data_IF_945195560684
#
_entry.id   IF_945195560684
#
_cell.length_a   1.000
_cell.length_b   1.000
_cell.length_c   1.000
_cell.angle_alpha   90.00
_cell.angle_beta   90.00
_cell.angle_gamma   90.00
#
_symmetry.space_group_name_H-M   'P 1'
#
loop_
_entity.id
_entity.type
_entity.pdbx_description
1 polymer ?
#
# COMPACT_ATOMS: atom_id res chain seq x y z
N UNK A 1 -11.88 8.72 29.77
CA UNK A 1 -12.37 8.76 28.35
C UNK A 1 -10.89 10.21 28.15
N UNK A 2 -10.51 9.69 26.48
CA UNK A 2 -9.65 10.52 25.72
C UNK A 2 -10.11 11.08 24.47
N UNK A 3 -9.82 11.90 24.10
CA UNK A 3 -10.07 13.00 22.73
C UNK A 3 -8.74 12.33 21.96
N UNK A 4 -9.43 12.12 20.47
CA UNK A 4 -8.21 11.51 19.65
C UNK A 4 -8.38 12.23 18.34
N UNK A 5 -7.96 13.69 17.36
CA UNK A 5 -7.67 14.09 16.13
C UNK A 5 -7.14 13.14 15.21
N UNK A 6 -7.73 12.90 14.05
CA UNK A 6 -6.80 12.30 12.91
C UNK A 6 -7.26 12.97 11.98
N UNK A 7 -6.01 13.47 11.14
CA UNK A 7 -5.91 14.44 10.21
C UNK A 7 -6.52 13.17 8.27
N UNK A 8 -7.53 13.33 7.75
CA UNK A 8 -8.11 12.83 6.99
C UNK A 8 -8.27 13.63 5.95
N UNK A 9 -7.16 14.85 5.46
CA UNK A 9 -7.66 15.71 4.74
C UNK A 9 -7.14 15.56 3.41
N UNK A 10 -6.52 14.80 3.07
CA UNK A 10 -6.01 14.04 1.69
C UNK A 10 -6.92 13.25 0.84
N UNK A 11 -8.03 12.44 1.83
CA UNK A 11 -8.73 10.81 1.91
C UNK A 11 -9.80 11.83 1.25
N UNK A 12 -10.15 13.14 0.87
CA UNK A 12 -11.58 13.32 -0.20
C UNK A 12 -11.18 13.17 -1.65
N UNK A 13 -9.85 13.10 -1.97
CA UNK A 13 -9.46 12.28 -3.30
C UNK A 13 -10.82 10.72 -4.02
N UNK A 14 -11.47 11.01 -4.46
CA UNK A 14 -11.97 9.69 -4.81
C UNK A 14 -11.10 8.71 -5.29
N UNK A 15 -10.18 8.78 -5.87
CA UNK A 15 -9.83 7.30 -6.06
C UNK A 15 -8.47 6.96 -4.90
N UNK A 16 -8.84 6.38 -4.01
CA UNK A 16 -7.88 5.52 -3.53
C UNK A 16 -6.18 5.44 -3.40
N UNK A 17 -5.50 5.43 -3.30
CA UNK A 17 -4.26 4.79 -3.64
C UNK A 17 -3.97 4.33 -1.74
N UNK A 18 -2.43 3.48 -2.45
CA UNK A 18 -2.73 2.48 -0.83
C UNK A 18 -2.15 3.27 0.30
N UNK A 19 -2.00 4.27 0.98
CA UNK A 19 -1.61 4.80 1.70
C UNK A 19 -2.98 5.67 2.58
N UNK A 20 -4.01 6.43 1.09
CA UNK A 20 -5.33 7.12 1.67
C UNK A 20 -5.95 5.60 2.15
N UNK A 21 -6.11 4.96 1.86
CA UNK A 21 -6.81 3.01 2.11
C UNK A 21 -6.61 2.97 3.52
N UNK A 22 -5.10 3.17 3.58
CA UNK A 22 -4.78 3.14 4.94
C UNK A 22 -5.15 3.69 5.71
N UNK A 23 -5.33 5.06 5.89
CA UNK A 23 -5.66 6.00 6.60
C UNK A 23 -7.07 5.81 6.68
N UNK A 24 -8.13 5.65 5.93
CA UNK A 24 -9.27 5.69 5.95
C UNK A 24 -9.84 3.98 6.79
N UNK A 25 -9.03 3.03 6.38
CA UNK A 25 -9.34 1.67 7.15
C UNK A 25 -8.64 1.61 8.57
N UNK A 26 -7.68 2.49 8.91
CA UNK A 26 -7.10 2.87 10.29
C UNK A 26 -7.89 3.68 11.32
N UNK A 27 -8.96 4.60 10.95
CA UNK A 27 -9.56 5.79 10.89
C UNK A 27 -11.33 4.72 11.62
N UNK A 28 -11.63 4.28 10.52
CA UNK A 28 -12.47 2.76 11.15
C UNK A 28 -12.28 2.01 12.00
N UNK A 29 -11.48 0.99 11.72
CA UNK A 29 -10.97 0.30 12.86
C UNK A 29 -10.40 0.53 14.46
N UNK A 30 -9.90 2.05 14.54
CA UNK A 30 -9.76 2.93 15.98
C UNK A 30 -11.59 3.27 16.20
N UNK A 31 -12.28 4.23 15.72
CA UNK A 31 -13.93 4.12 15.73
C UNK A 31 -14.66 3.17 16.36
N UNK A 32 -14.30 2.04 15.61
CA UNK A 32 -15.46 0.81 15.65
C UNK A 32 -14.70 0.37 17.15
N UNK A 33 -13.52 0.50 17.59
CA UNK A 33 -12.83 -0.14 18.71
C UNK A 33 -12.62 0.81 20.01
N UNK A 34 -13.39 1.69 19.94
CA UNK A 34 -13.70 2.84 21.00
C UNK A 34 -14.40 2.54 21.96
N UNK A 35 -13.86 2.32 23.49
CA UNK A 35 -14.05 1.72 24.57
C UNK A 35 -14.45 3.24 25.47
N UNK A 36 -15.50 3.94 24.90
CA UNK A 36 -15.88 5.21 25.33
C UNK A 36 -14.79 6.42 24.98
N UNK A 37 -13.88 6.50 24.06
CA UNK A 37 -12.77 7.66 23.47
C UNK A 37 -13.38 7.99 22.07
N UNK A 38 -13.48 9.53 22.60
CA UNK A 38 -14.01 10.16 21.33
C UNK A 38 -13.10 10.11 20.25
N UNK A 39 -13.56 10.82 18.87
CA UNK A 39 -12.50 10.82 17.26
C UNK A 39 -13.39 12.29 16.72
N UNK A 40 -12.47 13.08 16.51
CA UNK A 40 -12.36 14.21 15.56
C UNK A 40 -11.91 14.09 14.11
N UNK A 41 -12.55 13.97 12.88
CA UNK A 41 -12.14 13.89 11.77
C UNK A 41 -11.62 15.25 11.44
N UNK A 42 -10.35 15.07 10.92
CA UNK A 42 -10.02 16.43 10.03
C UNK A 42 -10.45 16.51 8.82
N UNK A 43 -11.15 17.10 8.27
CA UNK A 43 -11.56 16.35 7.10
C UNK A 43 -11.22 17.73 6.21
N UNK A 44 -11.23 17.62 4.46
CA UNK A 44 -10.79 18.66 3.35
C UNK A 44 -12.70 19.31 3.43
N UNK A 45 -13.47 20.02 2.91
CA UNK A 45 -14.47 20.82 2.27
C UNK A 45 -15.32 19.22 2.89
N UNK A 46 -15.30 18.44 3.26
CA UNK A 46 -16.24 16.91 3.29
C UNK A 46 -15.85 16.00 3.59
N UNK A 47 -16.93 15.26 4.29
CA UNK A 47 -15.71 14.04 5.01
C UNK A 47 -16.08 13.22 4.14
N UNK A 48 -14.91 11.98 3.87
CA UNK A 48 -14.50 11.37 2.60
C UNK A 48 -15.47 9.85 2.85
N UNK A 49 -15.98 9.88 1.94
CA UNK A 49 -17.25 8.76 1.45
C UNK A 49 -16.94 7.13 2.04
N UNK A 50 -15.48 6.98 2.26
CA UNK A 50 -15.53 6.03 3.03
C UNK A 50 -15.15 6.37 4.68
N UNK A 51 -15.58 7.43 5.10
CA UNK A 51 -16.28 7.72 6.80
C UNK A 51 -17.18 8.21 7.03
N UNK A 52 -18.07 8.07 6.00
CA UNK A 52 -19.05 8.94 6.19
C UNK A 52 -20.26 8.48 7.16
N UNK A 53 -20.39 7.21 7.09
CA UNK A 53 -21.07 6.98 8.29
C UNK A 53 -20.67 6.32 9.58
N UNK A 54 -19.38 6.51 9.61
CA UNK A 54 -18.57 6.86 10.99
C UNK A 54 -19.30 8.00 12.30
N UNK A 55 -19.64 6.72 13.52
CA UNK A 55 -20.25 8.13 14.49
C UNK A 55 -18.98 8.58 15.19
N UNK A 56 -18.70 9.96 14.55
CA UNK A 56 -17.49 10.88 15.44
C UNK A 56 -17.97 12.19 14.72
N UNK A 57 -17.07 13.29 15.21
CA UNK A 57 -16.86 14.18 14.64
C UNK A 57 -16.49 14.67 13.88
N UNK A 58 -16.74 15.79 12.79
CA UNK A 58 -15.86 16.09 11.81
C UNK A 58 -15.45 17.47 11.71
N UNK A 59 -14.08 18.38 11.80
CA UNK A 59 -14.15 19.81 11.22
C UNK A 59 -13.99 19.84 9.86
N UNK A 60 -14.59 20.22 9.45
CA UNK A 60 -14.32 20.62 8.10
C UNK A 60 -13.06 22.20 7.43
N UNK A 61 -12.25 21.79 6.74
CA UNK A 61 -11.59 22.87 6.18
C UNK A 61 -12.06 23.61 5.28
N UNK A 62 -11.87 25.08 4.91
CA UNK A 62 -12.27 25.82 4.17
C UNK A 62 -11.42 25.60 2.41
N UNK A 63 -10.51 25.08 2.53
CA UNK A 63 -9.53 24.90 1.37
C UNK A 63 -9.52 23.45 1.21
N UNK A 64 -9.19 23.71 0.18
CA UNK A 64 -8.85 21.78 -0.76
C UNK A 64 -7.31 21.82 -0.78
N UNK A 65 -6.30 22.44 -1.20
CA UNK A 65 -5.10 22.93 -1.30
C UNK A 65 -3.98 22.15 0.07
N UNK A 66 -3.29 21.30 -0.41
CA UNK A 66 -3.00 20.08 0.57
C UNK A 66 -1.98 21.40 1.37
N UNK A 67 -1.00 21.77 0.68
CA UNK A 67 -0.08 22.86 1.35
C UNK A 67 -0.80 23.86 2.04
N UNK A 68 -1.46 24.93 1.52
CA UNK A 68 -2.46 25.41 2.53
C UNK A 68 -3.01 24.73 3.67
N UNK A 69 -4.02 23.51 3.24
CA UNK A 69 -4.09 23.31 4.27
C UNK A 69 -3.29 23.13 5.79
N UNK A 70 -2.24 22.02 5.67
CA UNK A 70 -0.71 21.65 6.43
C UNK A 70 -0.01 22.92 7.01
N UNK A 71 -0.04 24.06 6.42
CA UNK A 71 0.81 25.61 6.06
C UNK A 71 -0.17 26.28 7.64
N UNK A 72 -1.43 26.43 7.12
CA UNK A 72 -2.49 27.37 7.59
C UNK A 72 -3.62 26.63 8.53
N UNK A 73 -4.21 25.90 8.14
CA UNK A 73 -5.80 25.33 8.65
C UNK A 73 -4.83 24.28 9.95
N UNK A 74 -4.50 23.35 9.54
CA UNK A 74 -4.24 21.94 10.75
C UNK A 74 -3.24 22.71 11.54
N UNK A 75 -2.30 23.59 11.56
CA UNK A 75 -1.59 24.17 12.71
C UNK A 75 -2.85 24.94 13.65
N UNK A 76 -3.41 25.66 13.17
CA UNK A 76 -4.93 26.49 14.31
C UNK A 76 -5.42 25.19 14.76
N UNK A 77 -6.34 24.51 13.51
CA UNK A 77 -7.46 23.83 14.21
C UNK A 77 -6.97 22.23 15.17
N UNK A 78 -5.48 21.69 14.75
CA UNK A 78 -5.07 20.69 16.17
C UNK A 78 -5.05 21.64 17.59
N UNK A 79 -4.95 22.91 17.80
CA UNK A 79 -5.27 23.43 19.19
C UNK A 79 -6.49 23.76 19.25
N UNK A 80 -7.72 23.65 18.43
CA UNK A 80 -9.19 24.45 19.02
C UNK A 80 -10.19 23.18 19.14
N UNK A 81 -9.84 22.11 18.56
CA UNK A 81 -10.29 20.70 18.71
C UNK A 81 -10.26 19.87 20.62
N UNK A 82 -9.09 20.32 21.54
CA UNK A 82 -9.18 19.80 22.78
C UNK A 82 -8.96 18.39 22.26
N UNK A 83 -8.24 17.82 21.68
CA UNK A 83 -8.09 16.39 21.65
C UNK A 83 -6.54 16.24 22.28
N UNK A 84 -6.70 14.88 23.16
CA UNK A 84 -5.09 14.74 24.15
C UNK A 84 -4.18 14.30 23.12
N UNK A 85 -3.84 13.49 21.95
CA UNK A 85 -3.18 12.85 20.93
C UNK A 85 -4.02 13.00 19.25
N UNK A 86 -2.53 13.44 18.22
CA UNK A 86 -3.68 13.66 17.08
C UNK A 86 -2.85 12.68 16.18
N UNK A 87 -3.50 12.36 14.94
CA UNK A 87 -2.69 10.70 14.32
C UNK A 87 -2.22 11.68 12.71
N UNK A 88 -1.69 11.39 12.57
CA UNK A 88 -1.24 12.00 10.87
C UNK A 88 -1.20 10.76 10.04
N UNK A 89 -2.06 9.81 9.37
CA UNK A 89 -1.78 8.66 9.13
C UNK A 89 -1.34 8.57 7.90
N UNK A 90 -1.09 9.99 7.13
CA UNK A 90 -0.22 9.92 5.69
C UNK A 90 0.70 11.10 6.30
N UNK A 91 1.81 10.71 6.48
CA UNK A 91 2.90 11.89 6.64
C UNK A 91 2.93 12.78 5.45
N UNK A 92 3.43 14.16 5.57
CA UNK A 92 3.69 14.71 6.64
C UNK A 92 2.91 15.36 7.30
N UNK A 93 3.13 15.42 8.78
CA UNK A 93 2.85 15.95 9.73
C UNK A 93 2.87 17.90 9.06
N UNK A 94 2.31 18.48 9.94
CA UNK A 94 2.69 20.79 9.95
C UNK A 94 4.17 20.33 9.72
N UNK A 95 4.43 21.27 9.42
CA UNK A 95 6.08 21.64 9.07
C UNK A 95 6.55 22.31 10.31
N UNK A 96 5.52 23.24 10.65
CA UNK A 96 5.36 24.01 12.08
C UNK A 96 4.40 23.90 13.07
N UNK A 97 4.29 23.75 14.38
CA UNK A 97 3.05 22.99 15.08
C UNK A 97 3.09 24.63 16.44
N UNK A 98 1.71 24.76 16.52
CA UNK A 98 1.70 25.90 17.46
C UNK A 98 2.13 25.31 19.03
N UNK A 99 2.48 26.17 19.53
CA UNK A 99 2.75 25.64 21.28
C UNK A 99 1.29 25.55 21.72
N UNK A 100 1.24 24.00 22.24
CA UNK A 100 -0.12 23.70 22.92
C UNK A 100 -0.57 22.85 22.06
N UNK A 101 -0.10 22.53 20.49
CA UNK A 101 -0.71 21.16 20.30
C UNK A 101 -0.62 20.16 20.70
N UNK A 102 -1.43 19.17 20.66
CA UNK A 102 -1.63 17.91 21.33
C UNK A 102 -0.24 16.99 20.90
N UNK A 103 0.37 15.96 21.38
CA UNK A 103 1.02 14.90 20.81
C UNK A 103 0.74 14.49 19.85
N UNK A 104 2.01 14.55 18.70
CA UNK A 104 1.62 14.17 17.18
C UNK A 104 1.84 12.54 17.37
N UNK A 105 0.94 11.61 16.34
CA UNK A 105 1.60 10.54 16.28
C UNK A 105 1.61 10.37 14.49
N UNK A 106 2.51 10.22 13.85
CA UNK A 106 3.12 9.59 12.66
C UNK A 106 3.05 8.02 11.76
N UNK A 107 2.55 8.56 10.41
CA UNK A 107 2.47 6.84 9.81
C UNK A 107 3.83 7.10 8.99
N UNK A 108 4.50 6.74 9.01
CA UNK A 108 5.95 6.63 7.91
C UNK A 108 5.60 5.16 6.94
N UNK A 109 4.76 5.79 5.86
CA UNK A 109 4.71 3.88 5.30
C UNK A 109 6.00 3.32 4.36
N UNK A 110 6.62 4.75 3.89
CA UNK A 110 7.64 3.96 2.98
C UNK A 110 8.79 4.78 2.61
N UNK A 111 10.16 4.52 2.72
CA UNK A 111 11.23 5.02 2.79
C UNK A 111 11.96 5.13 0.75
N UNK A 112 10.73 5.22 -0.33
CA UNK A 112 11.20 4.99 -1.77
C UNK A 112 11.76 6.06 -1.76
N UNK A 113 11.70 7.70 -1.63
CA UNK A 113 12.20 8.75 -2.02
C UNK A 113 13.33 9.06 -1.64
N UNK A 114 14.14 8.26 -0.55
CA UNK A 114 15.26 8.15 0.00
C UNK A 114 16.35 7.16 -0.35
N UNK A 115 15.60 5.55 -0.73
CA UNK A 115 16.45 4.28 -1.05
C UNK A 115 16.64 4.45 -2.29
N UNK A 116 15.51 4.77 -3.05
CA UNK A 116 15.31 4.37 -4.56
C UNK A 116 14.89 5.93 -5.45
N UNK A 117 16.16 6.70 -5.12
CA UNK A 117 15.76 8.29 -5.27
C UNK A 117 15.86 8.19 -6.48
N UNK A 118 15.76 7.48 -7.62
CA UNK A 118 16.11 7.54 -9.08
C UNK A 118 14.45 7.40 -9.62
N UNK A 119 13.80 6.54 -8.70
CA UNK A 119 12.84 5.57 -9.23
C UNK A 119 11.46 7.22 -8.51
N UNK A 120 11.36 7.87 -8.24
CA UNK A 120 10.97 8.81 -7.62
C UNK A 120 10.63 10.32 -7.88
N UNK A 121 9.59 11.42 -8.43
CA UNK A 121 10.35 12.25 -8.86
C UNK A 121 10.60 13.25 -7.71
N UNK A 122 11.66 14.28 -8.49
CA UNK A 122 12.42 14.90 -7.72
C UNK A 122 11.68 15.91 -7.01
N UNK A 123 10.57 16.55 -7.15
CA UNK A 123 9.56 17.27 -5.91
C UNK A 123 9.43 16.42 -5.42
N UNK A 124 8.49 15.33 -4.82
CA UNK A 124 8.72 14.62 -3.96
C UNK A 124 9.56 14.12 -3.05
N UNK A 125 10.76 13.80 -4.11
CA UNK A 125 11.90 13.57 -2.94
C UNK A 125 12.42 14.78 -2.47
N UNK A 126 12.51 16.16 -2.86
CA UNK A 126 12.56 17.25 -2.45
C UNK A 126 11.96 17.17 -1.30
N UNK A 127 10.16 17.43 -1.42
CA UNK A 127 9.40 17.79 -0.41
C UNK A 127 9.65 16.87 0.61
N UNK A 128 9.75 15.52 0.23
CA UNK A 128 9.80 14.25 1.33
C UNK A 128 10.62 14.57 2.21
N UNK A 129 11.82 14.53 1.92
CA UNK A 129 13.73 14.65 2.40
C UNK A 129 13.62 15.76 3.08
N UNK A 130 13.06 16.99 2.92
CA UNK A 130 12.74 18.13 3.95
C UNK A 130 11.89 18.18 5.15
N UNK A 131 11.17 17.19 5.02
CA UNK A 131 9.70 17.42 6.15
C UNK A 131 9.99 15.75 6.99
N UNK A 132 10.29 15.14 6.58
CA UNK A 132 10.62 13.71 7.24
C UNK A 132 11.50 14.28 8.55
N UNK A 133 12.28 14.45 8.75
CA UNK A 133 13.60 14.55 9.89
C UNK A 133 13.04 15.80 10.82
N UNK A 134 12.32 16.65 10.33
CA UNK A 134 11.67 17.43 11.52
C UNK A 134 10.34 17.11 12.17
N UNK A 135 9.92 16.33 11.04
CA UNK A 135 8.83 15.91 11.53
C UNK A 135 8.88 14.08 12.55
N UNK A 136 9.84 13.31 12.31
CA UNK A 136 10.71 12.40 13.32
C UNK A 136 10.72 13.13 14.36
N UNK A 137 11.29 14.29 14.75
CA UNK A 137 12.11 15.19 15.51
C UNK A 137 11.06 15.20 17.24
N UNK A 138 9.83 15.65 16.30
CA UNK A 138 8.66 16.45 16.39
C UNK A 138 7.40 15.25 17.25
N UNK A 139 8.00 14.31 16.52
CA UNK A 139 6.50 13.51 16.73
C UNK A 139 6.67 12.54 18.11
N UNK A 140 5.42 12.56 18.58
CA UNK A 140 5.56 11.73 20.12
C UNK A 140 5.52 10.23 19.78
N UNK A 141 5.20 9.72 18.88
CA UNK A 141 5.51 8.48 18.26
C UNK A 141 5.53 8.28 16.59
N UNK A 142 5.90 7.19 16.24
CA UNK A 142 5.97 7.03 14.70
C UNK A 142 5.29 5.50 14.51
N UNK A 143 4.34 5.43 13.47
CA UNK A 143 4.52 4.11 13.22
C UNK A 143 4.58 3.67 12.02
N UNK A 144 5.08 2.44 11.64
CA UNK A 144 5.20 2.02 10.35
C UNK A 144 4.54 0.61 9.82
N UNK A 145 4.80 0.11 8.72
CA UNK A 145 3.85 -0.42 8.40
C UNK A 145 4.43 -1.94 8.67
N UNK A 146 6.18 -2.24 8.50
CA UNK A 146 7.03 -3.39 8.57
C UNK A 146 8.19 -3.23 9.68
N UNK A 147 8.70 -4.39 10.07
CA UNK A 147 10.09 -4.36 10.59
C UNK A 147 11.09 -4.02 9.37
N UNK A 148 10.98 -4.32 8.36
CA UNK A 148 11.88 -3.18 7.40
C UNK A 148 11.58 -2.07 7.12
N UNK A 149 10.39 -1.43 7.31
CA UNK A 149 9.93 0.28 7.00
C UNK A 149 11.11 0.70 8.13
N UNK A 150 10.95 -0.17 9.75
CA UNK A 150 11.52 0.43 11.18
C UNK A 150 12.83 0.38 11.12
N UNK A 151 13.43 -0.41 10.03
CA UNK A 151 14.73 -1.18 10.06
C UNK A 151 15.94 0.31 9.17
N UNK A 152 15.09 0.62 7.83
CA UNK A 152 15.40 1.11 6.87
C UNK A 152 15.24 2.99 7.60
N UNK A 153 14.19 2.85 8.09
CA UNK A 153 13.82 4.63 8.92
C UNK A 153 15.18 4.83 10.00
N UNK A 154 15.35 4.01 10.82
CA UNK A 154 16.24 3.81 12.18
C UNK A 154 17.57 4.16 10.99
N UNK A 155 18.11 3.33 10.14
CA UNK A 155 19.31 3.33 9.22
C UNK A 155 19.38 5.00 8.67
N UNK A 156 18.39 5.14 7.68
CA UNK A 156 18.05 6.88 7.40
C UNK A 156 18.65 7.96 7.78
N UNK A 157 17.80 7.91 9.40
CA UNK A 157 17.68 8.63 10.54
C UNK A 157 17.91 8.15 11.59
N UNK A 158 19.10 8.27 12.18
CA UNK A 158 19.89 8.07 13.32
C UNK A 158 19.37 9.08 14.44
N UNK A 159 18.38 9.43 15.00
CA UNK A 159 17.88 10.35 15.70
C UNK A 159 17.63 9.45 17.30
N UNK A 160 18.49 9.80 18.08
CA UNK A 160 18.32 9.44 19.71
C UNK A 160 16.51 9.30 20.01
N UNK A 161 16.65 8.47 20.56
CA UNK A 161 15.20 7.70 21.12
C UNK A 161 13.95 7.67 19.95
N UNK A 162 14.65 7.35 18.86
CA UNK A 162 13.55 7.47 17.70
C UNK A 162 13.25 6.15 17.64
N UNK A 163 14.03 5.07 18.22
CA UNK A 163 13.70 3.60 18.38
C UNK A 163 12.69 3.05 19.43
N UNK A 164 12.53 3.92 20.28
CA UNK A 164 11.88 3.62 21.73
C UNK A 164 10.60 4.26 21.27
N UNK A 165 10.06 5.09 19.99
CA UNK A 165 9.08 5.65 19.35
C UNK A 165 8.55 5.50 18.16
N UNK A 166 9.02 3.95 17.72
CA UNK A 166 8.60 3.20 16.41
C UNK A 166 7.72 2.25 17.08
N UNK A 167 6.75 2.32 16.33
CA UNK A 167 5.54 1.08 16.31
C UNK A 167 5.45 0.15 14.72
N UNK A 168 5.14 -0.73 14.96
CA UNK A 168 4.93 -1.55 13.27
C UNK A 168 3.16 -1.98 14.06
N UNK A 169 3.29 -1.16 13.13
CA UNK A 169 1.39 -1.30 13.15
C UNK A 169 0.86 -1.99 11.12
N UNK A 170 1.20 -3.43 11.44
CA UNK A 170 0.92 -4.16 10.14
C UNK A 170 -0.46 -3.80 9.37
N UNK A 171 -0.56 -3.19 8.03
CA UNK A 171 -2.05 -3.35 7.12
C UNK A 171 -2.88 -4.73 7.29
N UNK A 172 -4.08 -3.90 6.99
CA UNK A 172 -5.02 -5.51 6.46
C UNK A 172 -5.57 -5.29 5.50
N UNK A 173 -6.73 -6.06 5.30
CA UNK A 173 -7.56 -6.58 3.94
C UNK A 173 -8.56 -5.98 4.48
N UNK A 174 -9.53 -5.45 3.59
CA UNK A 174 -10.98 -4.86 4.03
C UNK A 174 -11.75 -6.02 3.06
N UNK A 175 -13.15 -5.95 3.27
CA UNK A 175 -13.74 -7.81 2.59
C UNK A 175 -14.25 -7.09 2.04
N UNK A 176 -13.95 -7.86 0.73
CA UNK A 176 -14.09 -7.77 -0.63
C UNK A 176 -15.42 -7.66 -0.61
N UNK A 177 -16.02 -7.01 -2.01
CA UNK A 177 -17.38 -6.27 -2.42
C UNK A 177 -17.86 -7.93 -3.17
N UNK A 178 -18.78 -8.19 -3.46
CA UNK A 178 -18.73 -8.88 -4.40
C UNK A 178 -18.67 -8.96 -5.96
N UNK A 179 -17.41 -9.93 -6.50
CA UNK A 179 -17.02 -9.93 -7.46
C UNK A 179 -17.66 -9.63 -8.93
N UNK A 180 -17.27 -8.50 -9.92
CA UNK A 180 -17.66 -8.15 -11.16
C UNK A 180 -17.17 -9.63 -11.91
N UNK A 181 -17.63 -8.45 -13.33
CA UNK A 181 -17.68 -9.29 -14.78
C UNK A 181 -15.99 -9.52 -14.95
N UNK A 182 -15.25 -10.35 -15.57
CA UNK A 182 -14.23 -10.14 -16.22
C UNK A 182 -14.25 -9.34 -17.54
N UNK A 183 -13.47 -8.54 -17.46
CA UNK A 183 -13.37 -7.49 -18.81
C UNK A 183 -13.01 -8.00 -19.94
N UNK A 184 -13.90 -7.92 -21.06
CA UNK A 184 -14.08 -8.14 -22.40
C UNK A 184 -12.56 -8.70 -22.59
N UNK A 185 -12.42 -9.99 -23.37
CA UNK A 185 -11.27 -10.50 -24.12
C UNK A 185 -10.46 -11.02 -23.01
N UNK A 186 -10.34 -11.48 -21.32
CA UNK A 186 -9.56 -11.61 -20.66
C UNK A 186 -10.57 -12.92 -20.22
N UNK A 187 -9.91 -14.97 -20.40
CA UNK A 187 -9.98 -15.49 -19.81
C UNK A 187 -9.41 -15.84 -18.59
N UNK A 188 -10.11 -16.59 -17.83
CA UNK A 188 -9.17 -17.33 -16.30
C UNK A 188 -8.02 -17.56 -16.57
N UNK A 189 -7.40 -17.97 -15.77
CA UNK A 189 -6.32 -18.59 -15.92
C UNK A 189 -4.65 -17.37 -16.20
N UNK A 190 -5.10 -16.19 -16.68
CA UNK A 190 -4.15 -14.89 -16.42
C UNK A 190 -2.74 -14.75 -15.60
N UNK A 191 -1.63 -13.95 -16.27
CA UNK A 191 -1.02 -13.64 -14.94
C UNK A 191 -1.46 -12.12 -14.74
N UNK A 192 -1.86 -11.82 -13.50
CA UNK A 192 -1.89 -10.76 -12.67
C UNK A 192 -1.08 -9.46 -12.34
N UNK A 193 -1.09 -8.43 -12.57
CA UNK A 193 0.01 -7.86 -12.21
C UNK A 193 -1.13 -6.35 -11.75
N UNK A 194 -0.57 -5.81 -10.39
CA UNK A 194 -1.48 -4.54 -9.76
C UNK A 194 -0.51 -3.47 -9.48
N UNK A 195 -1.01 -2.24 -9.79
CA UNK A 195 -0.29 -1.42 -9.05
C UNK A 195 0.00 -0.05 -9.94
N UNK A 196 0.27 1.23 -9.81
CA UNK A 196 0.37 2.25 -10.42
C UNK A 196 1.98 2.54 -11.22
N UNK A 197 1.41 2.75 -12.44
CA UNK A 197 2.69 2.33 -13.51
C UNK A 197 3.74 3.28 -13.43
N UNK A 198 4.64 3.12 -12.40
CA UNK A 198 5.71 3.45 -11.70
C UNK A 198 7.08 2.95 -12.09
N UNK A 199 8.19 3.23 -12.08
CA UNK A 199 9.63 2.50 -12.40
C UNK A 199 9.61 1.92 -10.86
N UNK A 200 9.34 2.00 -10.21
CA UNK A 200 9.31 1.27 -8.29
C UNK A 200 8.36 -0.05 -8.54
N UNK A 201 7.62 -0.11 -9.41
CA UNK A 201 7.13 -1.63 -9.71
C UNK A 201 7.35 -2.25 -10.83
N UNK A 202 8.22 -2.11 -11.42
CA UNK A 202 9.03 -2.20 -12.46
C UNK A 202 8.77 -3.03 -13.71
N UNK A 203 7.37 -2.81 -13.85
CA UNK A 203 6.95 -3.54 -15.59
C UNK A 203 8.15 -3.52 -16.72
N UNK A 204 8.90 -2.58 -16.92
CA UNK A 204 9.97 -3.08 -18.00
C UNK A 204 10.75 -4.25 -18.07
N UNK A 205 10.82 -4.72 -16.41
CA UNK A 205 11.59 -5.68 -16.51
C UNK A 205 10.48 -7.05 -16.29
N UNK A 206 9.17 -7.36 -15.88
CA UNK A 206 8.16 -7.83 -15.75
C UNK A 206 7.81 -8.02 -17.37
N UNK A 207 7.99 -7.37 -18.08
CA UNK A 207 7.65 -7.08 -20.01
C UNK A 207 8.52 -8.16 -20.26
N UNK A 208 9.95 -7.57 -20.27
CA UNK A 208 10.97 -8.38 -20.49
C UNK A 208 11.24 -10.07 -20.10
N UNK A 209 10.83 -10.41 -18.80
CA UNK A 209 10.47 -12.26 -18.73
C UNK A 209 9.11 -12.25 -19.33
N UNK A 210 8.21 -11.77 -19.33
CA UNK A 210 7.03 -11.87 -20.26
C UNK A 210 7.36 -12.42 -21.57
N UNK A 211 8.29 -11.81 -22.20
CA UNK A 211 8.86 -12.13 -23.89
C UNK A 211 9.31 -13.21 -23.47
N UNK A 212 10.29 -13.48 -22.66
CA UNK A 212 10.60 -15.17 -22.44
C UNK A 212 10.19 -15.78 -22.00
N UNK A 213 9.31 -15.58 -21.53
CA UNK A 213 8.09 -16.78 -21.54
C UNK A 213 7.59 -17.36 -22.58
N UNK A 214 7.33 -16.45 -23.51
CA UNK A 214 6.70 -16.37 -24.96
C UNK A 214 7.59 -17.36 -26.06
N UNK A 215 9.36 -16.61 -25.46
CA UNK A 215 10.12 -17.36 -26.95
C UNK A 215 10.63 -18.41 -26.78
N UNK A 216 10.13 -19.30 -25.87
CA UNK A 216 10.89 -20.19 -24.79
C UNK A 216 10.99 -21.44 -26.10
N UNK A 217 11.47 -22.26 -27.26
CA UNK A 217 11.27 -23.12 -28.17
C UNK A 217 11.06 -24.25 -26.85
N UNK A 218 9.95 -24.71 -27.25
CA UNK A 218 9.63 -26.17 -26.03
C UNK A 218 8.82 -25.98 -25.32
N UNK A 219 8.44 -24.15 -24.85
CA UNK A 219 8.24 -23.96 -23.52
C UNK A 219 6.86 -24.88 -23.11
N UNK A 220 6.87 -25.62 -22.01
CA UNK A 220 5.70 -26.70 -21.42
C UNK A 220 4.65 -26.38 -21.77
N UNK A 221 3.78 -27.02 -22.34
CA UNK A 221 2.14 -27.47 -22.62
C UNK A 221 1.86 -26.15 -21.30
N UNK A 222 2.28 -25.11 -21.30
CA UNK A 222 1.53 -24.59 -20.01
C UNK A 222 0.16 -25.16 -19.92
N UNK A 223 -0.41 -25.32 -19.59
CA UNK A 223 -2.09 -25.97 -19.61
C UNK A 223 -2.81 -25.45 -18.36
N UNK A 224 -3.31 -23.99 -18.75
CA UNK A 224 -3.95 -23.21 -17.53
C UNK A 224 -5.67 -23.53 -18.18
N UNK A 225 -5.96 -24.28 -17.62
CA UNK A 225 -7.55 -25.03 -18.18
C UNK A 225 -7.69 -25.03 -19.63
N UNK A 226 -8.43 -25.19 -20.64
CA UNK A 226 -8.08 -25.77 -21.23
C UNK A 226 -7.09 -24.96 -22.64
N UNK A 227 -6.42 -24.22 -22.06
CA UNK A 227 -5.57 -23.44 -22.52
C UNK A 227 -4.14 -23.81 -22.75
N UNK A 228 -3.48 -24.51 -24.10
CA UNK A 228 -2.04 -24.50 -23.75
C UNK A 228 -1.55 -23.36 -24.50
N UNK A 229 -0.09 -22.65 -24.01
CA UNK A 229 0.49 -21.64 -24.36
C UNK A 229 0.83 -21.03 -23.17
N UNK A 230 1.68 -19.98 -22.98
CA UNK A 230 1.52 -18.79 -22.20
C UNK A 230 0.65 -17.59 -22.04
N UNK A 231 -0.11 -18.08 -20.53
CA UNK A 231 -1.37 -17.17 -20.33
C UNK A 231 -0.93 -15.27 -20.70
N UNK A 232 -1.90 -14.82 -20.76
CA UNK A 232 -2.28 -13.53 -20.97
C UNK A 232 -1.49 -12.74 -19.62
N UNK A 233 -0.63 -11.82 -20.10
CA UNK A 233 -0.58 -10.79 -19.01
C UNK A 233 -1.20 -9.52 -18.75
N UNK A 234 -2.32 -9.62 -17.34
CA UNK A 234 -3.12 -8.40 -17.17
C UNK A 234 -2.49 -7.55 -16.26
N UNK A 235 -2.32 -6.34 -16.07
CA UNK A 235 -2.15 -5.20 -15.91
C UNK A 235 -3.38 -3.72 -15.53
N UNK A 236 -3.69 -4.20 -14.04
CA UNK A 236 -4.50 -3.02 -13.25
C UNK A 236 -3.99 -2.31 -12.53
N UNK A 237 -3.79 -0.57 -13.44
CA UNK A 237 -3.84 0.48 -12.30
C UNK A 237 -3.48 1.51 -13.13
N UNK A 238 -3.25 2.58 -12.47
CA UNK A 238 -3.28 3.82 -13.18
C UNK A 238 -1.75 4.38 -13.59
N UNK A 239 -1.98 4.79 -14.81
CA UNK A 239 -0.66 5.77 -15.46
C UNK A 239 -0.34 6.51 -14.02
N UNK A 240 1.37 6.30 -13.47
CA UNK A 240 1.88 6.97 -12.40
C UNK A 240 2.39 8.17 -13.03
N UNK A 241 3.98 8.30 -12.64
CA UNK A 241 4.86 8.94 -12.99
C UNK A 241 6.25 8.37 -13.77
N UNK A 242 6.43 9.06 -14.34
CA UNK A 242 7.88 8.53 -15.67
C UNK A 242 7.28 7.13 -16.69
N UNK A 243 5.97 7.54 -16.89
CA UNK A 243 5.89 6.12 -17.05
C UNK A 243 5.41 6.23 -18.94
N UNK A 244 5.70 7.48 -19.60
CA UNK A 244 5.50 7.49 -21.00
C UNK A 244 5.92 6.68 -21.86
N UNK A 245 6.92 6.06 -21.81
CA UNK A 245 7.89 4.84 -23.06
C UNK A 245 7.62 3.20 -22.06
N UNK A 246 7.28 3.39 -20.60
CA UNK A 246 6.65 1.67 -20.39
C UNK A 246 5.53 1.94 -20.48
N UNK A 247 4.31 3.14 -20.64
CA UNK A 247 2.82 3.08 -20.60
C UNK A 247 2.79 2.14 -22.36
N UNK A 248 3.58 3.09 -23.31
CA UNK A 248 3.41 2.36 -24.76
C UNK A 248 4.11 0.97 -25.14
N UNK A 249 5.35 0.96 -24.42
CA UNK A 249 5.61 -1.12 -24.16
C UNK A 249 4.69 -1.60 -23.91
N UNK A 250 3.87 -1.53 -22.77
CA UNK A 250 2.93 -2.15 -21.98
C UNK A 250 1.54 -2.07 -23.01
N UNK A 251 1.45 -1.48 -23.76
CA UNK A 251 -0.27 -1.64 -24.46
C UNK A 251 0.36 -1.85 -25.62
N UNK A 252 1.86 -1.80 -26.68
CA UNK A 252 2.45 -2.53 -27.61
C UNK A 252 2.73 -3.96 -27.30
N UNK A 253 2.62 -4.44 -26.01
CA UNK A 253 3.38 -5.95 -25.78
C UNK A 253 1.81 -6.72 -26.49
N UNK A 254 2.46 -7.79 -26.87
CA UNK A 254 1.53 -8.85 -27.55
C UNK A 254 1.24 -9.31 -26.74
N UNK A 255 -0.04 -9.52 -25.74
CA UNK A 255 -0.26 -10.97 -24.84
C UNK A 255 -0.77 -10.44 -23.99
N UNK A 256 -0.52 -8.83 -23.71
CA UNK A 256 -0.51 -7.99 -22.79
C UNK A 256 -1.89 -6.96 -23.06
N UNK A 257 -2.60 -7.40 -21.64
CA UNK A 257 -4.14 -5.86 -21.75
C UNK A 257 -3.61 -5.42 -20.09
N UNK A 258 -3.99 -3.96 -20.78
CA UNK A 258 -3.30 -2.94 -19.73
C UNK A 258 -5.10 -2.52 -19.73
N UNK A 259 -5.09 -2.23 -18.21
CA UNK A 259 -7.15 -2.13 -17.97
C UNK A 259 -6.96 -0.50 -17.39
N UNK A 260 -5.90 0.10 -17.00
CA UNK A 260 -5.60 1.02 -16.39
C UNK A 260 -6.69 0.98 -14.79
N UNK A 261 -6.91 2.08 -14.02
CA UNK A 261 -7.55 2.12 -13.10
C UNK A 261 -8.89 0.97 -13.05
N UNK A 262 -8.83 0.08 -12.38
CA UNK A 262 -10.23 -0.51 -12.37
C UNK A 262 -10.93 -0.11 -11.02
N UNK A 263 -12.57 -0.44 -10.90
CA UNK A 263 -13.32 -0.79 -9.38
C UNK A 263 -13.04 -1.28 -8.82
N UNK A 264 -13.18 -1.79 -7.49
CA UNK A 264 -12.75 -2.97 -6.12
C UNK A 264 -13.72 -4.44 -6.83
N UNK A 265 -14.92 -4.18 -7.58
CA UNK A 265 -15.42 -5.23 -7.72
C UNK A 265 -15.13 -5.92 -9.10
N UNK A 266 -14.19 -4.87 -10.25
CA UNK A 266 -13.42 -5.56 -10.69
C UNK A 266 -12.00 -6.40 -10.61
N UNK A 267 -11.48 -5.30 -9.40
CA UNK A 267 -10.43 -5.68 -8.98
C UNK A 267 -10.46 -7.30 -7.94
N UNK A 268 -11.96 -7.35 -7.84
CA UNK A 268 -11.85 -9.07 -6.71
C UNK A 268 -12.23 -9.41 -7.74
N UNK A 269 -13.16 -10.12 -8.59
CA UNK A 269 -12.97 -10.73 -9.43
C UNK A 269 -11.39 -11.02 -10.70
N UNK A 270 -10.62 -9.95 -10.86
CA UNK A 270 -9.23 -10.50 -11.28
C UNK A 270 -8.59 -11.29 -10.68
N UNK A 271 -8.52 -11.12 -9.15
CA UNK A 271 -7.45 -11.59 -8.23
C UNK A 271 -8.32 -13.39 -8.11
N UNK A 272 -9.54 -13.33 -8.10
CA UNK A 272 -10.14 -14.34 -7.96
C UNK A 272 -9.67 -15.50 -9.48
N UNK A 273 -9.48 -15.05 -10.04
CA UNK A 273 -9.64 -15.49 -11.69
C UNK A 273 -8.07 -15.99 -12.44
N UNK A 274 -7.24 -14.92 -11.78
CA UNK A 274 -5.69 -14.93 -12.03
C UNK A 274 -5.19 -16.31 -11.65
N UNK A 275 -3.83 -16.97 -12.40
CA UNK A 275 -3.42 -18.10 -11.93
C UNK A 275 -1.96 -17.74 -11.18
N UNK A 276 -1.44 -16.54 -11.34
CA UNK A 276 -0.64 -15.97 -10.17
C UNK A 276 -0.32 -14.35 -10.47
N UNK A 277 -0.23 -13.86 -9.28
CA UNK A 277 0.20 -12.80 -9.05
C UNK A 277 1.79 -12.08 -9.53
N UNK A 278 2.52 -11.48 -10.57
CA UNK A 278 3.17 -11.17 -10.28
C UNK A 278 3.38 -9.52 -9.72
N UNK A 279 4.42 -9.63 -9.02
CA UNK A 279 4.90 -8.62 -8.12
C UNK A 279 6.17 -8.19 -8.17
N UNK A 280 6.86 -7.97 -9.26
CA UNK A 280 8.66 -8.10 -9.13
C UNK A 280 8.73 -6.48 -8.83
N UNK A 281 8.11 -6.08 -7.63
CA UNK A 281 8.61 -4.50 -7.13
C UNK A 281 9.87 -4.49 -6.64
N UNK A 282 10.75 -3.25 -7.04
CA UNK A 282 11.77 -3.37 -6.29
C UNK A 282 12.00 -2.50 -4.73
N UNK A 283 10.82 -2.04 -4.65
CA UNK A 283 10.60 -1.66 -3.08
C UNK A 283 9.23 -1.74 -2.56
N UNK A 284 9.20 -1.90 -1.42
CA UNK A 284 7.61 -1.60 -0.87
C UNK A 284 8.03 -1.51 0.38
N UNK A 285 7.08 -0.59 1.05
CA UNK A 285 6.85 -0.54 2.58
C UNK A 285 6.22 -1.30 3.07
N UNK A 286 5.24 -2.01 2.82
CA UNK A 286 4.41 -3.02 3.21
C UNK A 286 3.60 -4.32 2.18
N UNK A 287 2.99 -3.60 1.16
CA UNK A 287 2.45 -4.35 -0.26
C UNK A 287 1.05 -4.87 -0.61
N UNK A 288 0.15 -4.05 -0.27
CA UNK A 288 -1.46 -4.20 -0.22
C UNK A 288 -1.47 -5.58 -1.10
N UNK A 289 -1.07 -5.59 -2.60
CA UNK A 289 -1.68 -6.38 -3.44
C UNK A 289 -1.18 -7.68 -3.55
N UNK A 290 0.19 -8.07 -2.57
CA UNK A 290 0.48 -9.05 -2.89
C UNK A 290 -0.24 -9.73 -0.98
N UNK A 291 -0.77 -8.49 0.03
CA UNK A 291 -1.73 -9.68 0.81
C UNK A 291 -3.18 -9.85 0.49
N UNK A 292 -3.66 -8.66 -0.48
CA UNK A 292 -4.73 -9.07 -1.38
C UNK A 292 -4.88 -10.31 -1.66
N UNK A 293 -3.98 -10.47 -2.82
CA UNK A 293 -3.30 -12.03 -3.41
C UNK A 293 -3.51 -13.40 -2.63
N UNK A 294 -2.98 -13.14 -1.32
CA UNK A 294 -2.98 -13.91 -0.34
C UNK A 294 -4.56 -14.17 -0.03
N UNK A 295 -4.89 -13.26 0.18
CA UNK A 295 -6.70 -13.82 0.80
C UNK A 295 -7.09 -14.47 -0.21
N UNK A 296 -7.22 -14.28 -1.57
CA UNK A 296 -7.95 -14.76 -2.62
C UNK A 296 -7.11 -16.33 -2.81
N UNK A 297 -5.73 -16.58 -2.15
CA UNK A 297 -4.83 -17.76 -2.25
C UNK A 297 -4.42 -17.90 -3.55
N UNK A 298 -4.38 -16.69 -4.22
CA UNK A 298 -3.67 -16.27 -5.57
C UNK A 298 -2.47 -16.51 -5.36
N UNK A 299 -1.56 -17.68 -5.89
CA UNK A 299 -0.17 -17.69 -5.19
C UNK A 299 0.78 -16.36 -6.55
N UNK A 300 1.47 -16.08 -5.41
CA UNK A 300 2.95 -15.00 -6.27
C UNK A 300 4.44 -15.18 -6.24
N UNK A 301 4.69 -14.18 -7.35
CA UNK A 301 6.23 -13.69 -7.29
C UNK A 301 6.39 -12.54 -6.93
N UNK A 302 7.53 -12.58 -5.97
CA UNK A 302 7.65 -11.45 -5.44
C UNK A 302 8.77 -10.89 -6.08
N UNK A 303 9.36 -9.64 -5.50
CA UNK A 303 10.66 -9.36 -5.88
C UNK A 303 11.30 -9.20 -3.95
N UNK A 304 12.92 -9.40 -4.00
CA UNK A 304 13.46 -9.90 -3.06
C UNK A 304 13.86 -8.57 -2.00
N UNK A 305 12.79 -7.87 -2.44
CA UNK A 305 13.16 -6.35 -1.91
C UNK A 305 12.29 -5.53 -0.75
N UNK A 306 12.77 -4.89 -0.37
CA UNK A 306 11.29 -4.06 0.89
C UNK A 306 10.84 -4.75 1.90
N UNK A 307 9.90 -4.90 2.21
CA UNK A 307 9.00 -5.70 2.92
C UNK A 307 8.12 -6.97 2.06
N UNK A 308 8.16 -7.00 1.02
CA UNK A 308 7.76 -8.19 0.53
C UNK A 308 7.85 -9.14 1.17
N UNK A 309 9.16 -9.69 1.35
CA UNK A 309 10.11 -11.14 2.00
C UNK A 309 9.15 -11.21 3.00
N UNK A 310 9.11 -10.29 4.11
CA UNK A 310 8.75 -10.31 5.47
C UNK A 310 6.65 -10.42 5.50
N UNK A 311 6.30 -9.53 4.41
CA UNK A 311 4.42 -9.76 4.44
C UNK A 311 4.39 -11.42 3.89
N UNK A 312 5.04 -12.07 2.99
CA UNK A 312 5.22 -13.42 2.34
C UNK A 312 5.42 -14.79 3.52
N UNK A 313 6.78 -14.19 4.40
CA UNK A 313 7.10 -15.21 5.28
C UNK A 313 7.12 -16.36 4.53
N UNK A 314 7.72 -16.41 3.49
CA UNK A 314 8.15 -17.74 2.76
C UNK A 314 6.81 -18.82 1.62
N UNK A 315 5.98 -17.76 1.83
CA UNK A 315 4.60 -18.41 1.13
C UNK A 315 4.44 -17.56 -0.32
N UNK A 316 5.42 -17.48 -0.92
CA UNK A 316 5.29 -16.89 -2.33
C UNK A 316 6.55 -16.95 -2.84
N UNK A 317 6.99 -16.57 -4.26
CA UNK A 317 8.12 -17.00 -5.00
C UNK A 317 8.43 -15.73 -5.01
N UNK A 318 10.13 -15.86 -4.07
CA UNK A 318 10.76 -14.78 -4.25
C UNK A 318 12.01 -14.65 -5.28
N UNK A 319 12.35 -13.71 -6.19
CA UNK A 319 13.21 -13.99 -6.93
C UNK A 319 14.12 -12.01 -7.13
N UNK A 320 15.04 -12.49 -7.58
CA UNK A 320 15.94 -11.02 -7.93
C UNK A 320 15.14 -10.07 -8.87
N UNK A 321 14.56 -9.03 -8.64
CA UNK A 321 13.65 -8.11 -8.75
C UNK A 321 14.49 -7.01 -10.00
N UNK A 322 15.94 -7.22 -10.25
CA UNK A 322 16.63 -6.38 -10.66
C UNK A 322 17.26 -7.96 -11.94
N UNK A 323 16.45 -8.95 -12.10
CA UNK A 323 17.26 -9.90 -13.19
C UNK A 323 15.49 -10.71 -13.83
N UNK A 324 15.80 -9.89 -14.55
CA UNK A 324 14.20 -10.70 -15.91
C UNK A 324 14.06 -12.15 -15.97
N UNK A 325 15.54 -12.70 -15.97
CA UNK A 325 15.27 -14.10 -16.32
C UNK A 325 15.29 -14.74 -14.70
N UNK A 326 15.14 -13.98 -13.83
CA UNK A 326 15.05 -14.77 -12.40
C UNK A 326 13.56 -14.83 -12.50
N UNK A 327 12.97 -13.70 -12.74
CA UNK A 327 11.82 -13.53 -12.83
C UNK A 327 10.61 -14.18 -14.13
N UNK A 328 11.13 -14.57 -15.35
CA UNK A 328 10.74 -15.40 -15.94
C UNK A 328 10.97 -16.92 -15.51
N UNK A 329 11.81 -17.34 -14.92
CA UNK A 329 11.86 -18.68 -14.23
C UNK A 329 11.35 -18.85 -13.28
N UNK A 330 10.72 -17.75 -12.14
CA UNK A 330 10.37 -17.22 -11.03
C UNK A 330 8.51 -18.00 -11.96
N UNK A 331 8.02 -16.86 -12.44
CA UNK A 331 6.87 -17.28 -13.20
C UNK A 331 6.96 -18.62 -14.00
N UNK A 332 7.74 -19.05 -14.51
CA UNK A 332 7.77 -20.66 -15.67
C UNK A 332 7.48 -21.32 -14.15
N UNK A 333 8.07 -21.21 -13.20
CA UNK A 333 7.70 -22.22 -12.28
C UNK A 333 6.37 -22.78 -11.31
N UNK A 334 6.37 -21.08 -11.32
CA UNK A 334 4.37 -20.89 -10.95
C UNK A 334 3.50 -21.33 -11.88
N UNK A 335 3.95 -21.30 -12.93
CA UNK A 335 2.81 -21.84 -14.13
C UNK A 335 2.45 -22.98 -14.82
N UNK A 336 3.90 -23.77 -14.14
CA UNK A 336 3.96 -25.22 -14.96
C UNK A 336 3.68 -26.38 -13.47
N UNK A 337 3.45 -25.68 -12.48
CA UNK A 337 3.28 -26.28 -11.43
C UNK A 337 2.19 -26.43 -10.61
N UNK A 338 0.93 -27.00 -10.61
CA UNK A 338 -0.78 -26.58 -10.05
C UNK A 338 -0.17 -26.75 -8.90
N UNK A 339 0.37 -27.82 -8.31
CA UNK A 339 0.45 -28.28 -6.75
C UNK A 339 1.25 -27.43 -5.77
N UNK A 340 2.17 -26.97 -6.53
CA UNK A 340 3.10 -25.64 -5.77
C UNK A 340 2.01 -24.21 -5.58
N UNK A 341 1.34 -23.89 -6.83
CA UNK A 341 0.45 -22.56 -6.95
C UNK A 341 -0.53 -23.03 -5.42
N UNK A 342 -1.11 -24.74 -5.80
CA UNK A 342 -2.43 -24.77 -4.42
C UNK A 342 -1.92 -24.84 -3.06
N UNK A 343 -0.67 -25.19 -3.19
CA UNK A 343 -0.11 -25.50 -1.81
C UNK A 343 -0.06 -23.77 -1.49
N UNK A 344 1.38 -23.08 -1.83
CA UNK A 344 1.39 -21.57 -2.17
C UNK A 344 0.33 -21.05 -1.72
N UNK A 345 -0.79 -21.29 -2.60
CA UNK A 345 -2.32 -20.27 -2.35
C UNK A 345 -2.66 -20.71 -0.81
N UNK A 346 -3.26 -21.95 -0.39
CA UNK A 346 -3.39 -22.63 0.79
C UNK A 346 -3.03 -21.73 2.17
N UNK A 347 -1.55 -21.67 2.14
CA UNK A 347 -0.72 -20.88 2.86
C UNK A 347 -0.73 -19.45 2.95
N UNK A 348 -0.94 -19.07 2.02
CA UNK A 348 -1.05 -17.60 1.50
C UNK A 348 -2.54 -17.33 2.57
N UNK A 349 -3.21 -17.98 2.36
CA UNK A 349 -4.67 -17.80 2.76
C UNK A 349 -4.67 -17.85 4.50
N UNK A 350 -3.75 -18.97 5.02
CA UNK A 350 -3.60 -18.81 6.53
C UNK A 350 -2.66 -17.72 6.89
N UNK A 351 -1.78 -17.25 6.42
CA UNK A 351 -0.92 -16.02 6.75
C UNK A 351 -1.78 -15.07 6.83
N UNK A 352 -1.95 -14.62 5.39
CA UNK A 352 -3.13 -13.02 5.50
C UNK A 352 -3.90 -12.83 6.26
N UNK A 353 -4.68 -13.83 6.99
CA UNK A 353 -5.44 -13.95 7.78
C UNK A 353 -5.13 -13.51 9.37
N UNK A 354 -3.82 -13.10 9.30
CA UNK A 354 -3.40 -12.84 10.68
C UNK A 354 -3.09 -10.99 10.10
N UNK A 355 -3.46 -10.55 9.28
CA UNK A 355 -3.45 -9.38 8.97
C UNK A 355 -4.91 -8.70 8.55
N UNK A 356 -5.16 -7.65 9.70
CA UNK A 356 -7.07 -7.66 10.26
C UNK A 356 -6.57 -5.94 10.55
N UNK A 357 -7.44 -5.07 9.57
CA UNK A 357 -7.83 -3.27 9.60
C UNK A 357 -7.93 -3.60 10.83
N UNK A 358 -8.89 -4.59 12.20
CA UNK A 358 -8.83 -4.33 13.22
C UNK A 358 -7.78 -4.39 14.58
N UNK A 359 -6.80 -4.96 14.36
CA UNK A 359 -5.77 -4.96 14.61
C UNK A 359 -4.58 -3.90 14.71
N UNK A 360 -4.58 -3.53 13.42
CA UNK A 360 -3.82 -1.83 12.87
C UNK A 360 -4.71 -1.12 13.98
N UNK A 361 -5.86 -0.86 13.72
CA UNK A 361 -6.57 0.19 14.56
C UNK A 361 -6.28 0.21 16.08
N UNK A 362 -6.51 -1.39 17.03
CA UNK A 362 -6.36 -1.54 17.67
C UNK A 362 -4.94 -1.19 18.81
N UNK A 363 -3.90 -1.12 17.46
CA UNK A 363 -2.14 -1.22 17.81
C UNK A 363 -1.85 0.23 17.97
N UNK A 364 -3.00 1.02 16.44
CA UNK A 364 -2.91 2.78 16.58
C UNK A 364 -3.44 3.01 17.90
N UNK A 365 -4.69 2.81 18.35
CA UNK A 365 -5.76 3.39 19.03
C UNK A 365 -4.33 3.24 20.87
N UNK A 366 -3.52 2.11 20.87
CA UNK A 366 -2.98 1.75 22.46
C UNK A 366 -1.80 3.16 22.36
N UNK A 367 -1.20 2.69 20.67
CA UNK A 367 -0.33 4.08 20.67
C UNK A 367 -0.65 5.95 20.80
N UNK A 368 -1.55 6.14 20.96
CA UNK A 368 -2.44 7.32 21.13
C UNK A 368 -3.07 7.69 22.46
N UNK A 369 -3.11 6.55 22.93
CA UNK A 369 -3.94 6.47 24.47
C UNK A 369 -2.72 6.68 25.37
N UNK A 370 -1.29 6.00 24.98
CA UNK A 370 -0.15 6.29 25.60
C UNK A 370 0.33 7.36 25.96
N UNK A 371 0.54 7.83 24.58
CA UNK A 371 1.37 9.53 24.34
C UNK A 371 0.19 10.13 25.21
N UNK A 372 -0.93 10.25 24.89
CA UNK A 372 -1.95 11.22 25.69
C UNK A 372 -1.98 11.10 27.28
N UNK A 373 -1.53 9.99 27.40
CA UNK A 373 -1.27 9.45 28.97
C UNK A 373 0.06 9.81 30.11
N UNK A 374 1.10 10.64 28.96
CA UNK A 374 2.39 11.01 29.06
C UNK A 374 2.10 12.01 28.92
#
# INVERSE_FOLDING_TARGET
>A
MSRFAIDVTACWRPQRVGMLTVAVEVAKAMVEARAGDEFTLLCSRERPAGLADLDCEAVLAPYRHEVVLKARWLPKVETEVGANAILYPYWPSPPRRRPGAPPAVIFVHDLAFRLRPAEVPWQQRLYMGTLLGPALRNAAAVLVPSETTRRDLLAAYPLTGLDDRLTVVREGVSAAPPPGMLPEGIAPGFILAVGTVEPRKNYPRLLAAYRRLRSRPGALPIVIGRRAGVPQLVIAGRPGWAYGDTLNRIQAEPGVRFLGHVDEATLEVLYQSASVLAFPSLYEGFGLPLLEAMVHGLPALIGKSGSLPELAGGVAVEVDAEDADAIAAGLEKLLADAELRAKLGEAGRRRAAKFTWAKAGMTTLEVLRRVAGG
#
